data_IF_060427845059
#
_entry.id   IF_060427845059
#
_cell.length_a   1.000
_cell.length_b   1.000
_cell.length_c   1.000
_cell.angle_alpha   90.00
_cell.angle_beta   90.00
_cell.angle_gamma   90.00
#
_symmetry.space_group_name_H-M   'P 1'
#
loop_
_entity.id
_entity.type
_entity.pdbx_description
1 polymer ?
#
# COMPACT_ATOMS: atom_id res chain seq x y z
N UNK A 1 21.00 -3.24 9.89
CA UNK A 1 21.42 -3.12 8.84
C UNK A 1 20.69 -3.68 7.79
N UNK A 2 21.04 -3.20 6.79
CA UNK A 2 20.26 -3.80 5.23
C UNK A 2 20.52 -5.88 5.27
N UNK A 3 21.79 -6.18 5.42
CA UNK A 3 21.78 -7.18 5.17
C UNK A 3 21.17 -8.31 6.77
N UNK A 4 20.71 -6.85 8.12
CA UNK A 4 19.49 -8.00 9.27
C UNK A 4 18.05 -8.14 9.16
N UNK A 5 17.90 -6.58 8.07
CA UNK A 5 16.37 -6.71 7.90
C UNK A 5 16.26 -7.88 6.64
N UNK A 6 17.29 -8.17 5.60
CA UNK A 6 17.47 -9.40 4.54
C UNK A 6 16.97 -10.32 5.54
N UNK A 7 18.00 -11.21 6.14
CA UNK A 7 18.10 -12.17 7.15
C UNK A 7 16.48 -12.43 7.63
N UNK A 8 15.61 -11.08 8.44
CA UNK A 8 14.47 -11.23 8.89
C UNK A 8 13.48 -11.48 8.12
N UNK A 9 13.76 -11.06 7.37
CA UNK A 9 12.75 -10.84 6.22
C UNK A 9 12.32 -12.63 5.39
N UNK A 10 13.71 -12.92 5.23
CA UNK A 10 14.00 -14.16 4.51
C UNK A 10 13.38 -15.31 5.72
N UNK A 11 13.59 -15.09 6.94
CA UNK A 11 13.15 -16.45 8.07
C UNK A 11 11.93 -15.71 8.51
N UNK A 12 10.88 -14.80 8.16
CA UNK A 12 9.56 -14.62 8.61
C UNK A 12 8.85 -15.42 7.90
N UNK A 13 7.94 -16.34 8.43
CA UNK A 13 6.54 -17.14 7.81
C UNK A 13 5.83 -16.41 7.30
N UNK A 14 5.75 -16.22 6.12
CA UNK A 14 4.83 -16.13 5.41
C UNK A 14 3.44 -16.71 5.13
N UNK A 15 2.48 -16.53 5.27
CA UNK A 15 1.07 -16.81 4.52
C UNK A 15 1.58 -17.35 3.32
N UNK A 16 0.95 -18.73 3.22
CA UNK A 16 1.05 -19.64 1.38
C UNK A 16 0.84 -18.85 0.37
N UNK A 17 0.20 -18.08 0.31
CA UNK A 17 -0.39 -16.97 -0.64
C UNK A 17 0.24 -15.62 -0.80
N UNK A 18 1.07 -15.23 0.10
CA UNK A 18 1.55 -14.06 0.11
C UNK A 18 2.71 -14.20 -0.32
N UNK A 19 4.02 -15.32 -0.61
CA UNK A 19 4.64 -15.60 -1.12
C UNK A 19 5.12 -16.07 -2.65
N UNK A 20 5.40 -15.40 -3.85
CA UNK A 20 4.98 -15.73 -5.06
C UNK A 20 6.37 -16.74 -5.50
N UNK A 21 6.55 -16.38 -6.98
CA UNK A 21 7.25 -17.33 -7.59
C UNK A 21 8.71 -16.38 -7.53
N UNK A 22 9.85 -17.19 -7.39
CA UNK A 22 11.49 -16.46 -7.78
C UNK A 22 11.58 -16.09 -9.41
N UNK A 23 12.01 -15.33 -9.44
CA UNK A 23 12.43 -14.54 -10.69
C UNK A 23 13.74 -14.69 -10.84
N UNK A 24 13.95 -15.59 -11.45
CA UNK A 24 15.41 -16.42 -11.74
C UNK A 24 16.38 -15.73 -12.85
N UNK A 25 15.42 -15.11 -13.39
CA UNK A 25 15.93 -14.11 -14.59
C UNK A 25 16.38 -12.51 -14.42
N UNK A 26 16.04 -12.40 -13.24
CA UNK A 26 16.18 -11.11 -12.60
C UNK A 26 17.94 -10.61 -12.56
N UNK A 27 18.39 -9.82 -13.17
CA UNK A 27 20.11 -9.06 -12.83
C UNK A 27 20.24 -8.46 -12.07
N UNK A 28 19.32 -8.00 -11.05
CA UNK A 28 19.94 -7.13 -10.11
C UNK A 28 18.73 -6.69 -9.42
N UNK A 29 18.92 -6.58 -8.20
CA UNK A 29 17.59 -6.41 -6.73
C UNK A 29 17.60 -7.87 -6.41
N UNK A 30 16.34 -8.50 -5.57
CA UNK A 30 15.79 -8.97 -5.14
C UNK A 30 15.59 -10.12 -5.75
N UNK A 31 15.34 -11.12 -5.80
CA UNK A 31 14.19 -12.07 -7.04
C UNK A 31 13.00 -12.73 -6.51
N UNK A 32 12.99 -12.79 -5.00
CA UNK A 32 11.80 -13.34 -4.07
C UNK A 32 10.72 -12.00 -4.73
N UNK A 33 9.58 -12.77 -5.45
CA UNK A 33 8.28 -12.17 -4.88
C UNK A 33 7.05 -12.56 -4.27
N UNK A 34 6.76 -11.16 -3.89
CA UNK A 34 5.52 -11.09 -2.93
C UNK A 34 4.45 -10.96 -3.33
N UNK A 35 3.13 -11.22 -3.12
CA UNK A 35 1.94 -10.91 -3.20
C UNK A 35 1.41 -9.13 -3.10
N UNK A 36 0.76 -8.85 -3.70
CA UNK A 36 0.28 -7.20 -3.71
C UNK A 36 -0.41 -6.92 -2.28
N UNK A 37 -0.11 -6.16 -1.39
CA UNK A 37 -0.48 -6.30 0.29
C UNK A 37 -0.13 -7.11 1.24
N UNK A 38 1.25 -7.95 0.77
CA UNK A 38 2.33 -8.47 1.88
C UNK A 38 2.90 -7.69 2.59
N UNK A 39 2.68 -7.77 4.30
CA UNK A 39 2.98 -6.60 5.38
C UNK A 39 3.61 -7.74 6.02
N UNK A 40 5.45 -6.83 5.93
CA UNK A 40 6.19 -7.36 7.53
C UNK A 40 6.12 -6.54 8.23
N UNK A 41 5.94 -6.66 9.56
CA UNK A 41 6.27 -5.65 10.67
C UNK A 41 7.69 -5.65 11.12
N UNK A 42 8.39 -4.60 10.72
CA UNK A 42 9.77 -4.22 11.89
C UNK A 42 9.74 -3.32 12.62
N UNK A 43 9.34 -3.70 13.70
CA UNK A 43 9.37 -2.56 14.51
C UNK A 43 8.14 -2.04 14.77
N UNK A 44 7.97 -0.27 14.44
CA UNK A 44 6.70 0.50 14.52
C UNK A 44 6.46 0.59 12.82
N UNK A 45 7.62 -0.20 12.11
CA UNK A 45 7.19 0.26 10.65
C UNK A 45 6.22 -1.17 10.02
N UNK A 46 5.96 -0.65 9.14
CA UNK A 46 5.11 -1.58 8.42
C UNK A 46 5.80 -1.89 6.91
N UNK A 47 6.59 -2.87 6.63
CA UNK A 47 7.07 -3.05 5.01
C UNK A 47 6.51 -3.57 4.51
N UNK A 48 5.33 -2.97 3.34
CA UNK A 48 4.37 -3.80 2.47
C UNK A 48 5.12 -3.71 1.10
N UNK A 49 4.72 -5.04 0.29
CA UNK A 49 4.66 -5.03 -1.04
C UNK A 49 3.80 -4.24 -1.85
N UNK A 50 4.09 -3.03 -2.59
CA UNK A 50 3.11 -2.20 -2.90
C UNK A 50 2.96 -2.29 -4.55
N UNK A 51 3.91 -2.91 -5.57
CA UNK A 51 4.19 -2.41 -6.80
C UNK A 51 5.01 -3.77 -7.32
N UNK A 52 4.12 -4.11 -9.16
CA UNK A 52 5.37 -4.68 -9.89
C UNK A 52 6.31 -3.83 -10.29
N UNK A 53 7.02 -4.68 -11.05
CA UNK A 53 8.72 -4.05 -11.21
C UNK A 53 8.53 -4.72 -12.34
N UNK A 54 9.24 -4.16 -13.77
CA UNK A 54 9.40 -4.46 -14.74
C UNK A 54 11.04 -4.89 -14.51
N UNK A 55 11.11 -5.18 -16.53
CA UNK A 55 12.80 -5.79 -16.20
C UNK A 55 13.99 -4.57 -16.06
N UNK A 56 13.39 -3.05 -16.22
CA UNK A 56 13.80 -2.05 -16.28
C UNK A 56 13.79 -1.59 -14.83
N UNK A 57 13.48 -2.60 -13.71
CA UNK A 57 13.24 -2.06 -12.44
C UNK A 57 12.30 -0.63 -12.39
N UNK A 58 11.34 -0.55 -12.72
CA UNK A 58 10.32 0.58 -13.03
C UNK A 58 9.14 -0.07 -12.68
N UNK A 59 8.78 0.84 -11.52
CA UNK A 59 6.99 0.46 -10.48
C UNK A 59 6.05 0.70 -11.29
N UNK A 60 5.33 -0.69 -11.36
CA UNK A 60 3.89 -0.64 -11.87
C UNK A 60 2.68 -0.83 -11.22
N UNK A 61 1.55 -0.93 -11.76
CA UNK A 61 0.19 -1.81 -11.41
C UNK A 61 -0.67 -1.53 -12.42
N UNK A 62 -1.51 -2.14 -12.91
CA UNK A 62 -2.91 -1.92 -13.23
C UNK A 62 -4.03 -1.57 -11.86
N UNK A 63 -4.87 -1.16 -12.36
CA UNK A 63 -6.12 -0.84 -11.58
C UNK A 63 -6.61 -2.05 -10.83
N UNK A 64 -6.63 -2.94 -11.11
CA UNK A 64 -6.95 -4.31 -10.43
C UNK A 64 -5.77 -4.31 -9.40
N UNK A 65 -4.80 -4.48 -10.16
CA UNK A 65 -3.31 -4.46 -8.85
C UNK A 65 -3.56 -3.85 -7.63
N UNK A 66 -4.00 -2.27 -8.16
CA UNK A 66 -3.92 -1.47 -7.37
C UNK A 66 -5.09 -1.57 -6.00
N UNK A 67 -6.06 -1.40 -6.82
CA UNK A 67 -7.43 -2.59 -5.94
C UNK A 67 -6.98 -3.79 -5.46
N UNK A 68 -6.59 -4.43 -5.66
CA UNK A 68 -6.26 -5.77 -4.83
C UNK A 68 -4.87 -5.66 -3.62
N UNK A 69 -4.13 -4.85 -4.31
CA UNK A 69 -3.16 -3.84 -3.14
C UNK A 69 -3.83 -3.38 -1.85
N UNK A 70 -4.85 -2.28 -2.17
CA UNK A 70 -5.22 -1.31 -0.41
C UNK A 70 -6.39 -2.53 -0.19
N UNK A 71 -7.24 -3.40 -0.57
CA UNK A 71 -8.06 -4.38 0.05
C UNK A 71 -7.23 -5.45 0.63
N UNK A 72 -6.28 -6.24 0.37
CA UNK A 72 -4.74 -7.07 1.09
C UNK A 72 -4.53 -6.23 2.03
N UNK A 73 -4.07 -4.89 1.80
CA UNK A 73 -3.14 -3.91 2.80
C UNK A 73 -4.22 -3.99 4.01
N UNK A 74 -5.84 -3.57 4.09
CA UNK A 74 -6.50 -3.12 4.80
C UNK A 74 -6.63 -4.01 5.91
N UNK A 75 -6.61 -5.69 4.83
CA UNK A 75 -7.07 -6.87 5.50
C UNK A 75 -5.74 -7.03 6.73
N UNK A 76 -4.92 -7.06 6.18
CA UNK A 76 -3.32 -6.98 6.52
C UNK A 76 -3.50 -6.11 7.96
N UNK A 77 -3.37 -4.86 7.39
CA UNK A 77 -3.46 -3.71 8.68
C UNK A 77 -4.61 -4.37 10.04
N UNK A 78 -5.43 -4.46 9.62
CA UNK A 78 -6.60 -5.21 10.69
C UNK A 78 -6.48 -5.98 11.54
N UNK A 79 -5.69 -7.04 10.87
CA UNK A 79 -4.87 -8.56 11.71
C UNK A 79 -3.76 -7.93 13.14
N UNK A 80 -3.02 -6.76 11.85
CA UNK A 80 -1.71 -6.39 12.82
C UNK A 80 -1.37 -5.12 13.56
N UNK A 81 -2.62 -4.34 13.64
CA UNK A 81 -2.58 -3.11 14.38
C UNK A 81 -2.38 -3.19 15.81
N UNK A 82 -3.21 -3.75 16.19
CA UNK A 82 -3.35 -4.29 17.76
C UNK A 82 -3.69 -2.86 18.66
N UNK A 83 -4.50 -2.25 18.10
CA UNK A 83 -4.93 -1.01 18.66
C UNK A 83 -3.76 0.23 18.48
N UNK A 84 -2.78 -0.08 17.46
CA UNK A 84 -1.87 1.60 17.33
C UNK A 84 -2.13 1.76 16.18
N UNK A 85 -1.88 3.10 16.42
CA UNK A 85 -2.72 4.21 14.96
C UNK A 85 -1.60 3.72 14.16
N UNK A 86 -2.14 4.08 12.22
CA UNK A 86 -1.13 3.46 11.71
C UNK A 86 -1.05 4.97 10.27
N UNK A 87 0.13 5.41 9.80
CA UNK A 87 -0.11 6.64 9.16
C UNK A 87 0.40 5.91 7.36
N UNK A 88 -0.11 6.54 6.67
CA UNK A 88 -0.01 5.91 5.58
C UNK A 88 0.40 7.17 4.16
N UNK A 89 0.46 7.25 3.62
CA UNK A 89 1.11 8.35 2.40
C UNK A 89 -0.30 7.85 1.43
N UNK A 90 -0.63 8.73 0.33
CA UNK A 90 -1.41 8.06 -0.12
C UNK A 90 -0.49 7.39 -1.37
N UNK A 91 -0.97 5.84 -1.56
CA UNK A 91 0.04 5.17 -2.23
C UNK A 91 -0.49 5.38 -3.94
N UNK A 92 0.96 5.10 -4.43
CA UNK A 92 0.65 5.79 -6.12
C UNK A 92 0.98 6.64 -6.33
N UNK A 93 0.62 7.92 -5.72
CA UNK A 93 0.68 9.38 -5.90
C UNK A 93 2.40 9.61 -6.14
N UNK A 94 3.11 8.74 -6.70
CA UNK A 94 4.67 8.91 -7.14
C UNK A 94 4.97 8.79 -8.02
N UNK A 95 6.26 8.07 -8.27
CA UNK A 95 7.31 7.19 -9.59
C UNK A 95 6.21 6.28 -9.99
N UNK A 96 5.09 5.46 -9.25
CA UNK A 96 4.60 4.50 -9.80
C UNK A 96 3.65 4.42 -10.37
N UNK A 97 3.38 3.83 -11.79
CA UNK A 97 2.99 3.79 -13.32
C UNK A 97 1.74 2.87 -12.85
N UNK A 98 0.84 3.73 -12.57
CA UNK A 98 -1.02 2.90 -13.17
C UNK A 98 -0.89 2.82 -14.46
N UNK A 99 -0.99 1.77 -15.28
CA UNK A 99 -1.29 1.54 -16.53
C UNK A 99 -2.42 1.56 -16.99
N UNK A 100 -2.75 2.80 -17.91
CA UNK A 100 -4.16 2.67 -18.65
C UNK A 100 -4.74 3.85 -17.81
N UNK A 101 -4.18 4.43 -16.83
CA UNK A 101 -4.47 5.59 -15.88
C UNK A 101 -3.46 6.54 -16.20
N UNK A 102 -2.83 7.04 -16.57
CA UNK A 102 -1.38 7.86 -16.28
C UNK A 102 -1.29 8.89 -16.17
N UNK A 103 -3.03 9.45 -15.94
CA UNK A 103 -3.29 10.78 -15.70
C UNK A 103 -4.17 10.75 -14.30
N UNK A 104 -4.43 9.35 -14.11
CA UNK A 104 -4.82 9.51 -12.51
C UNK A 104 -4.65 10.63 -11.61
N UNK A 105 -5.19 11.35 -10.44
CA UNK A 105 -5.11 12.45 -10.12
C UNK A 105 -4.43 12.07 -8.18
N UNK A 106 -3.88 12.42 -7.52
CA UNK A 106 -3.80 12.18 -6.22
C UNK A 106 -5.25 12.80 -5.13
N UNK A 107 -5.83 12.89 -6.02
CA UNK A 107 -7.51 12.74 -5.15
C UNK A 107 -8.34 11.71 -5.89
N UNK A 108 -8.13 11.31 -6.83
CA UNK A 108 -8.78 10.09 -7.37
C UNK A 108 -8.09 9.20 -6.44
N UNK A 109 -6.50 8.77 -6.62
CA UNK A 109 -5.87 7.85 -5.78
C UNK A 109 -6.33 8.30 -3.59
N UNK A 110 -6.95 8.98 -3.46
CA UNK A 110 -7.22 9.37 -2.52
C UNK A 110 -8.82 9.13 -1.94
N UNK A 111 -8.98 9.00 -2.96
CA UNK A 111 -11.16 8.34 -3.48
C UNK A 111 -11.36 7.03 -3.23
N UNK A 112 -10.14 6.03 -3.81
CA UNK A 112 -9.90 5.00 -4.07
C UNK A 112 -9.78 4.57 -2.52
N UNK A 113 -8.21 5.00 -1.83
CA UNK A 113 -8.07 4.49 -1.26
C UNK A 113 -9.13 4.75 0.38
N UNK A 114 -10.06 5.56 0.35
CA UNK A 114 -10.94 5.95 1.13
C UNK A 114 -12.08 5.04 0.86
N UNK A 115 -12.40 4.72 -0.44
CA UNK A 115 -13.55 3.76 -0.89
C UNK A 115 -13.02 2.89 -0.50
N UNK A 116 -11.96 2.18 -1.01
CA UNK A 116 -11.53 0.70 -0.60
C UNK A 116 -11.11 0.44 1.20
N UNK A 117 -11.01 1.79 1.81
CA UNK A 117 -10.74 1.35 3.73
C UNK A 117 -12.03 1.22 4.00
N UNK A 118 -13.29 2.25 3.37
CA UNK A 118 -14.66 1.77 3.66
C UNK A 118 -15.48 0.75 3.91
N UNK A 119 -14.52 -0.12 2.77
CA UNK A 119 -15.71 -1.32 2.42
C UNK A 119 -14.85 -2.83 2.80
N UNK A 120 -13.45 -2.44 3.29
CA UNK A 120 -12.47 -3.57 3.99
C UNK A 120 -13.55 -3.96 5.51
N UNK A 121 -14.19 -3.45 5.72
CA UNK A 121 -14.68 -3.70 6.90
C UNK A 121 -13.84 -3.32 8.72
N UNK A 122 -12.64 -3.20 8.09
CA UNK A 122 -11.73 -2.75 9.22
C UNK A 122 -11.66 -1.09 9.75
N UNK A 123 -12.10 -1.16 11.00
CA UNK A 123 -12.23 -0.20 11.80
C UNK A 123 -11.63 0.66 13.04
N UNK A 124 -10.83 1.40 12.63
CA UNK A 124 -9.75 2.06 14.14
C UNK A 124 -10.98 2.19 15.31
N UNK A 125 -10.40 1.27 16.04
CA UNK A 125 -10.99 2.28 17.74
C UNK A 125 -10.81 3.05 18.24
N UNK A 126 -11.17 3.85 18.95
CA UNK A 126 -10.46 4.65 19.82
C UNK A 126 -9.58 4.23 20.80
N UNK A 127 -8.46 4.85 21.44
CA UNK A 127 -7.58 6.00 20.75
C UNK A 127 -6.68 5.73 19.46
N UNK A 128 -6.69 4.82 19.21
CA UNK A 128 -6.16 4.01 17.68
C UNK A 128 -6.67 4.87 16.40
N UNK A 129 -6.22 5.38 15.59
CA UNK A 129 -6.52 6.66 14.01
C UNK A 129 -5.79 5.96 12.93
N UNK A 130 -6.62 5.90 11.48
CA UNK A 130 -6.01 5.97 10.92
C UNK A 130 -5.35 7.27 10.36
N UNK A 131 -4.57 7.80 9.82
CA UNK A 131 -3.41 9.06 9.61
C UNK A 131 -3.40 8.78 8.31
N UNK A 132 -4.04 9.39 6.91
CA UNK A 132 -3.50 9.58 5.59
C UNK A 132 -2.61 11.06 5.62
N UNK A 133 -1.25 10.72 5.28
CA UNK A 133 -0.36 11.63 4.82
C UNK A 133 -0.35 12.24 3.74
N UNK A 134 -0.58 13.53 3.69
CA UNK A 134 -0.37 14.74 2.26
C UNK A 134 0.63 15.32 2.30
N UNK A 135 1.69 14.82 0.99
CA UNK A 135 2.41 15.85 1.16
C UNK A 135 2.56 17.33 0.71
N UNK A 136 2.93 18.38 1.53
CA UNK A 136 2.90 20.00 1.59
C UNK A 136 2.88 20.03 -0.40
N UNK A 137 3.10 19.64 -1.17
CA UNK A 137 3.64 20.13 -2.30
C UNK A 137 2.26 19.39 -3.07
N UNK A 138 1.39 18.66 -2.64
CA UNK A 138 0.09 17.78 -2.97
C UNK A 138 -1.15 18.64 -2.76
N UNK A 139 -0.79 19.09 -1.43
CA UNK A 139 -2.16 19.52 -0.80
C UNK A 139 -3.23 20.27 -1.23
N UNK A 140 -2.68 21.16 -2.46
CA UNK A 140 -3.05 22.03 -3.24
C UNK A 140 -4.21 21.63 -4.73
N UNK A 141 -3.40 19.99 -4.75
CA UNK A 141 -4.10 20.06 -6.11
C UNK A 141 -5.50 18.91 -5.47
N UNK A 142 -5.81 18.89 -4.39
CA UNK A 142 -6.77 17.95 -3.55
C UNK A 142 -7.80 18.80 -2.97
N UNK A 143 -9.29 18.66 -3.55
CA UNK A 143 -9.70 19.06 -2.87
C UNK A 143 -10.80 18.26 -1.35
N UNK A 144 -9.84 19.11 -0.06
CA UNK A 144 -10.26 18.24 1.25
C UNK A 144 -12.00 18.81 1.39
N UNK A 145 -12.61 19.81 0.75
CA UNK A 145 -13.92 19.86 1.29
C UNK A 145 -14.81 18.94 0.76
N UNK A 146 -14.57 18.55 -0.59
CA UNK A 146 -15.34 17.85 -1.44
C UNK A 146 -15.09 16.48 -0.96
N UNK A 147 -13.82 16.09 -0.04
CA UNK A 147 -13.58 14.39 0.37
C UNK A 147 -14.36 14.32 1.31
N UNK A 148 -14.29 15.35 1.94
CA UNK A 148 -15.35 15.79 3.58
C UNK A 148 -17.04 15.53 3.14
N UNK A 149 -17.23 16.32 2.05
CA UNK A 149 -18.39 16.18 2.03
C UNK A 149 -18.98 14.69 1.22
N UNK A 150 -18.25 13.79 0.80
CA UNK A 150 -18.65 12.76 0.35
C UNK A 150 -18.92 11.46 1.29
N UNK A 151 -18.52 11.89 2.83
CA UNK A 151 -18.71 11.12 3.68
C UNK A 151 -20.45 10.90 3.84
N UNK A 152 -21.80 12.41 3.37
CA UNK A 152 -22.86 12.34 3.39
C UNK A 152 -23.20 11.79 2.17
N UNK A 153 -22.96 10.97 1.39
CA UNK A 153 -23.51 10.61 0.42
C UNK A 153 -23.41 9.39 -0.83
N UNK A 154 -21.97 8.74 0.01
CA UNK A 154 -21.67 7.50 -0.86
C UNK A 154 -21.93 6.30 0.06
#
# INVERSE_FOLDING_TARGET
>A
SVSDLNHRISNHQFEEDERLEINHKRKEGKTQKYSLGTIFVNNDYLLTAFSKFDDKNRAFLTMPDYLAFLINFWDKVNRIYAQKSVSVPIFGSGITRIKEHKNISDEDLLKIMLWTFRISEMRFKFPAKLTIVIHKDKIDKINLLDIKSARNGL
#
